data_IF_698222253647
#
_entry.id   IF_698222253647
#
_cell.length_a   1.000
_cell.length_b   1.000
_cell.length_c   1.000
_cell.angle_alpha   90.00
_cell.angle_beta   90.00
_cell.angle_gamma   90.00
#
_symmetry.space_group_name_H-M   'P 1'
#
loop_
_entity.id
_entity.type
_entity.pdbx_description
1 polymer ?
#
# COMPACT_ATOMS: atom_id res chain seq x y z
N UNK A 1 -15.22 38.83 14.42
CA UNK A 1 -16.36 38.54 13.95
C UNK A 1 -15.43 37.53 12.43
N UNK A 2 -15.13 36.39 12.83
CA UNK A 2 -13.98 35.93 11.60
C UNK A 2 -15.00 34.59 11.58
N UNK A 3 -16.01 34.69 10.10
CA UNK A 3 -16.84 33.83 9.95
C UNK A 3 -16.38 31.84 10.20
N UNK A 4 -16.72 31.48 11.10
CA UNK A 4 -16.67 29.89 11.22
C UNK A 4 -16.12 29.15 10.13
N UNK A 5 -16.91 28.86 8.85
CA UNK A 5 -16.34 28.30 7.50
C UNK A 5 -15.08 28.67 7.01
N UNK A 6 -14.29 30.30 7.18
CA UNK A 6 -12.55 30.68 6.69
C UNK A 6 -12.29 29.79 7.79
N UNK A 7 -11.72 29.43 9.10
CA UNK A 7 -11.28 28.98 9.73
C UNK A 7 -10.86 27.40 9.49
N UNK A 8 -11.46 26.71 8.80
CA UNK A 8 -12.20 25.57 7.80
C UNK A 8 -11.55 25.06 7.37
N UNK A 9 -11.58 26.21 6.19
CA UNK A 9 -10.97 26.36 5.06
C UNK A 9 -9.17 27.01 5.14
N UNK A 10 -8.83 27.43 6.17
CA UNK A 10 -7.72 28.16 6.75
C UNK A 10 -6.67 26.93 7.61
N UNK A 11 -7.37 26.11 8.13
CA UNK A 11 -7.07 24.87 8.32
C UNK A 11 -6.50 23.60 7.46
N UNK A 12 -7.67 23.78 6.73
CA UNK A 12 -7.53 22.84 5.35
C UNK A 12 -6.45 23.23 4.39
N UNK A 13 -6.01 24.76 4.63
CA UNK A 13 -5.00 24.90 3.19
C UNK A 13 -3.84 24.98 4.41
N UNK A 14 -3.77 25.08 5.43
CA UNK A 14 -2.79 25.05 6.22
C UNK A 14 -2.19 23.47 6.62
N UNK A 15 -3.33 22.46 6.26
CA UNK A 15 -3.03 21.00 6.17
C UNK A 15 -1.90 20.50 4.73
N UNK A 16 -2.55 21.72 3.95
CA UNK A 16 -1.94 21.54 2.70
C UNK A 16 -0.55 22.10 2.73
N UNK A 17 -0.11 23.51 3.73
CA UNK A 17 0.87 24.25 3.27
C UNK A 17 2.01 23.78 4.70
N UNK A 18 1.38 22.81 5.94
CA UNK A 18 2.21 22.85 6.42
C UNK A 18 3.37 21.51 6.05
N UNK A 19 2.62 20.52 5.05
CA UNK A 19 3.56 20.23 3.99
C UNK A 19 4.28 20.93 3.46
N UNK A 20 4.98 22.01 3.28
CA UNK A 20 6.25 22.76 2.62
C UNK A 20 7.57 22.75 3.36
N UNK A 21 7.07 22.42 4.83
CA UNK A 21 8.80 22.87 5.65
C UNK A 21 9.62 22.29 5.45
N UNK A 22 9.77 21.07 4.76
CA UNK A 22 11.06 20.08 4.25
C UNK A 22 10.49 19.99 3.08
N UNK A 23 10.69 20.75 2.07
CA UNK A 23 10.22 21.08 0.48
C UNK A 23 10.61 19.58 -0.55
N UNK A 24 12.48 19.18 -0.26
CA UNK A 24 12.43 18.06 -1.07
C UNK A 24 11.90 16.61 -0.74
N UNK A 25 11.96 16.56 0.63
CA UNK A 25 11.80 14.57 0.61
C UNK A 25 10.07 14.55 0.83
N UNK A 26 9.11 15.20 0.93
CA UNK A 26 7.91 15.16 1.12
C UNK A 26 6.97 15.33 -0.46
N UNK A 27 8.03 16.26 -1.86
CA UNK A 27 7.44 16.17 -2.41
C UNK A 27 7.72 14.85 -3.21
N UNK A 28 9.29 14.34 -2.81
CA UNK A 28 9.21 12.69 -3.50
C UNK A 28 8.45 12.08 -2.87
N UNK A 29 7.59 12.06 -1.55
CA UNK A 29 6.89 10.98 -1.27
C UNK A 29 5.53 11.15 -2.03
N UNK A 30 4.94 12.60 -1.94
CA UNK A 30 3.85 12.32 -2.41
C UNK A 30 4.04 12.23 -3.74
N UNK A 31 5.25 12.47 -4.75
CA UNK A 31 5.35 11.76 -5.97
C UNK A 31 4.81 10.21 -6.43
N UNK A 32 6.02 9.73 -5.25
CA UNK A 32 5.38 8.16 -5.14
C UNK A 32 3.85 8.17 -4.94
N UNK A 33 2.82 8.41 -3.98
CA UNK A 33 1.96 8.22 -3.71
C UNK A 33 1.09 8.88 -4.81
N UNK A 34 1.45 9.63 -5.72
CA UNK A 34 0.58 9.89 -6.81
C UNK A 34 0.51 8.85 -7.76
N UNK A 35 1.78 8.54 -8.26
CA UNK A 35 2.54 7.36 -9.05
C UNK A 35 1.69 6.16 -8.75
N UNK A 36 1.48 5.81 -7.47
CA UNK A 36 0.78 4.61 -7.26
C UNK A 36 -0.44 4.21 -7.39
N UNK A 37 -1.02 5.75 -7.21
CA UNK A 37 -2.58 5.56 -7.39
C UNK A 37 -2.68 6.10 -8.77
N UNK A 38 -2.08 6.72 -9.45
CA UNK A 38 -2.29 6.43 -11.37
C UNK A 38 -2.07 5.13 -11.70
N UNK A 39 -1.31 4.81 -11.28
CA UNK A 39 -1.34 2.79 -11.83
C UNK A 39 -2.23 1.98 -11.14
N UNK A 40 -2.73 2.40 -9.76
CA UNK A 40 -4.19 1.57 -9.25
C UNK A 40 -5.55 2.05 -9.99
N UNK A 41 -5.43 3.00 -10.67
CA UNK A 41 -6.55 3.93 -11.19
C UNK A 41 -6.07 2.56 -12.87
N UNK A 42 -5.21 2.96 -13.36
CA UNK A 42 -4.89 2.61 -14.61
C UNK A 42 -5.57 0.56 -14.93
N UNK A 43 -4.45 0.26 -14.01
CA UNK A 43 -5.38 -1.62 -13.41
C UNK A 43 -7.08 -1.49 -13.37
N UNK A 44 -7.45 -0.38 -12.37
CA UNK A 44 -8.86 -0.84 -12.62
C UNK A 44 -9.64 -0.61 -13.64
N UNK A 45 -8.63 0.62 -14.50
CA UNK A 45 -9.82 0.75 -15.46
C UNK A 45 -9.79 -0.36 -17.08
N UNK A 46 -8.72 -1.24 -16.88
CA UNK A 46 -8.05 -2.11 -17.60
C UNK A 46 -9.17 -3.24 -17.01
N UNK A 47 -9.47 -3.46 -15.77
CA UNK A 47 -10.00 -4.37 -15.65
C UNK A 47 -11.57 -4.32 -16.05
N UNK A 48 -12.06 -3.15 -15.67
CA UNK A 48 -13.03 -2.62 -15.86
C UNK A 48 -13.58 -2.67 -17.59
N UNK A 49 -12.87 -2.71 -18.29
CA UNK A 49 -13.01 -3.04 -19.80
C UNK A 49 -13.58 -4.63 -19.64
N UNK A 50 -12.87 -5.29 -18.77
CA UNK A 50 -13.35 -7.20 -19.11
C UNK A 50 -13.99 -7.54 -18.15
N UNK A 51 -15.59 -6.66 -17.67
CA UNK A 51 -16.49 -7.40 -17.28
C UNK A 51 -16.35 -8.28 -16.25
N UNK A 52 -17.63 -7.76 -15.09
CA UNK A 52 -18.06 -8.61 -13.87
C UNK A 52 -17.03 -9.46 -13.12
N UNK A 53 -15.74 -9.11 -12.55
CA UNK A 53 -15.10 -9.57 -11.68
C UNK A 53 -15.33 -8.81 -10.33
N UNK A 54 -15.79 -8.38 -9.36
CA UNK A 54 -16.03 -7.27 -8.57
C UNK A 54 -15.05 -7.85 -7.12
N UNK A 55 -14.85 -8.71 -7.17
CA UNK A 55 -14.20 -9.44 -6.40
C UNK A 55 -12.39 -8.96 -6.13
N UNK A 56 -11.96 -9.26 -7.80
CA UNK A 56 -10.68 -9.22 -7.92
C UNK A 56 -10.50 -7.25 -7.54
N UNK A 57 -11.72 -6.55 -7.87
CA UNK A 57 -11.01 -5.02 -8.02
C UNK A 57 -11.21 -4.68 -6.29
N UNK A 58 -11.83 -5.51 -5.37
CA UNK A 58 -11.65 -5.09 -4.15
C UNK A 58 -10.53 -5.62 -3.72
N UNK A 59 -9.98 -6.85 -4.35
CA UNK A 59 -8.28 -7.25 -3.64
C UNK A 59 -7.49 -6.28 -4.70
N UNK A 60 -7.42 -5.52 -5.14
CA UNK A 60 -6.50 -4.70 -6.13
C UNK A 60 -6.57 -3.38 -4.99
N UNK A 61 -7.74 -2.64 -4.96
CA UNK A 61 -7.90 -2.01 -3.73
C UNK A 61 -7.44 -1.97 -2.49
N UNK A 62 -7.38 -2.92 -2.03
CA UNK A 62 -6.52 -3.53 -0.84
C UNK A 62 -5.14 -3.41 -0.80
N UNK A 63 -4.80 -3.82 -1.96
CA UNK A 63 -3.34 -3.82 -2.20
C UNK A 63 -2.69 -2.20 -2.28
N UNK A 64 -3.35 -1.34 -2.91
CA UNK A 64 -3.49 -0.01 -3.06
C UNK A 64 -2.83 0.46 -1.85
N UNK A 65 -4.48 0.52 -1.33
CA UNK A 65 -4.46 0.91 0.06
C UNK A 65 -2.92 0.23 1.04
N UNK A 66 -2.70 -1.17 0.90
CA UNK A 66 -1.43 -1.40 1.69
C UNK A 66 -0.24 -0.42 1.52
N UNK A 67 -0.07 -0.48 -0.34
CA UNK A 67 1.08 0.44 -0.22
C UNK A 67 1.15 1.99 -0.44
N UNK A 68 -0.15 2.60 -0.12
CA UNK A 68 -0.50 3.76 0.51
C UNK A 68 -0.38 4.14 1.95
N UNK A 69 -0.05 2.67 2.75
CA UNK A 69 0.36 2.40 3.83
C UNK A 69 1.82 2.67 4.44
N UNK A 70 2.43 1.71 3.33
CA UNK A 70 3.44 1.79 3.08
C UNK A 70 4.11 2.80 3.16
N UNK A 71 4.04 3.79 2.01
CA UNK A 71 4.76 5.11 1.80
C UNK A 71 4.72 6.33 3.06
N UNK A 72 3.20 5.78 3.58
CA UNK A 72 3.20 6.83 4.73
C UNK A 72 3.58 6.10 6.64
N UNK A 73 4.44 4.96 6.15
CA UNK A 73 4.78 4.66 7.43
C UNK A 73 6.60 5.23 8.03
N UNK A 74 6.60 5.23 9.36
CA UNK A 74 7.30 6.01 10.05
C UNK A 74 8.02 4.89 10.95
N UNK A 75 7.51 4.10 11.02
CA UNK A 75 8.27 3.51 12.14
C UNK A 75 8.24 1.83 11.58
N UNK A 76 9.03 0.60 11.90
CA UNK A 76 9.59 -0.15 11.55
C UNK A 76 8.55 -0.96 11.51
N UNK A 77 7.15 -1.44 12.65
CA UNK A 77 6.17 -2.27 12.71
C UNK A 77 5.19 -1.94 11.74
N UNK A 78 4.75 -0.45 11.22
CA UNK A 78 3.74 -0.10 10.26
C UNK A 78 4.63 -0.39 9.18
N UNK A 79 5.97 -0.52 8.87
CA UNK A 79 6.75 -0.87 7.49
C UNK A 79 5.92 -2.59 7.40
N UNK A 80 6.12 -3.32 8.28
CA UNK A 80 5.94 -4.51 7.90
C UNK A 80 4.14 -5.21 7.82
N UNK A 81 3.75 -4.29 8.88
CA UNK A 81 2.31 -4.30 8.76
C UNK A 81 1.67 -4.25 7.06
N UNK A 82 1.85 -2.92 6.80
CA UNK A 82 1.40 -2.62 5.46
C UNK A 82 2.11 -3.34 4.08
N UNK A 83 3.64 -3.89 4.67
CA UNK A 83 3.92 -4.93 3.69
C UNK A 83 2.87 -6.40 4.10
N UNK A 84 2.40 -7.12 5.09
CA UNK A 84 1.86 -7.99 4.94
C UNK A 84 0.87 -7.93 4.00
N UNK A 85 0.19 -6.50 4.22
CA UNK A 85 -1.16 -6.10 3.97
C UNK A 85 -1.29 -6.48 2.85
N UNK A 86 -0.43 -5.74 2.03
CA UNK A 86 -0.72 -6.01 0.37
C UNK A 86 -0.20 -7.09 0.30
N UNK A 87 1.04 -8.24 0.63
CA UNK A 87 1.85 -9.10 0.15
C UNK A 87 0.72 -10.29 0.30
N UNK A 88 -0.58 -10.63 1.39
CA UNK A 88 -1.57 -11.78 1.71
C UNK A 88 -2.37 -10.79 0.19
N UNK A 89 -2.83 -9.57 0.29
CA UNK A 89 -3.84 -9.25 -1.01
C UNK A 89 -3.41 -9.75 -2.31
N UNK A 90 -2.28 -9.75 -2.77
CA UNK A 90 -1.69 -10.36 -3.43
C UNK A 90 -1.18 -11.81 -3.93
N UNK A 91 -1.11 -12.76 -3.13
CA UNK A 91 -1.27 -14.18 -2.98
C UNK A 91 -2.65 -14.64 -3.36
N UNK A 92 -3.84 -13.88 -2.91
CA UNK A 92 -4.88 -14.34 -3.30
C UNK A 92 -5.43 -13.89 -4.86
N UNK A 93 -4.82 -12.81 -5.45
CA UNK A 93 -4.69 -12.48 -6.85
C UNK A 93 -4.06 -13.44 -7.90
N UNK A 94 -2.94 -13.99 -7.20
CA UNK A 94 -2.27 -14.95 -7.92
C UNK A 94 -2.92 -16.10 -8.40
N UNK A 95 -3.48 -16.68 -7.21
CA UNK A 95 -4.72 -17.79 -7.15
C UNK A 95 -6.26 -17.75 -7.71
N UNK A 96 -6.31 -16.37 -8.19
CA UNK A 96 -7.89 -16.10 -8.22
C UNK A 96 -8.67 -17.39 -9.39
N UNK A 97 -7.73 -17.54 -10.17
CA UNK A 97 -7.87 -18.45 -11.25
C UNK A 97 -8.19 -19.91 -10.47
N UNK A 98 -9.34 -20.45 -9.94
CA UNK A 98 -9.35 -21.62 -8.96
C UNK A 98 -9.18 -22.51 -10.35
N UNK A 99 -10.09 -22.66 -11.42
CA UNK A 99 -10.24 -23.92 -12.86
C UNK A 99 -8.91 -23.85 -12.83
N UNK A 100 -7.23 -23.39 -12.71
CA UNK A 100 -5.92 -23.24 -13.19
C UNK A 100 -5.20 -24.22 -12.29
N UNK A 101 -5.22 -25.15 -12.49
CA UNK A 101 -4.42 -26.01 -11.46
C UNK A 101 -2.77 -25.14 -11.82
N UNK A 102 -2.40 -24.27 -12.42
CA UNK A 102 -0.58 -23.28 -13.20
C UNK A 102 -1.22 -21.97 -11.75
N UNK A 103 -2.50 -21.46 -11.95
CA UNK A 103 -2.87 -20.16 -10.84
C UNK A 103 -2.46 -20.75 -9.57
N UNK A 104 -3.18 -22.31 -9.04
CA UNK A 104 -2.79 -22.68 -7.98
C UNK A 104 -1.37 -22.83 -7.17
N UNK A 105 -0.43 -23.63 -8.35
CA UNK A 105 1.07 -23.76 -8.14
C UNK A 105 1.48 -22.81 -7.83
N UNK A 106 1.46 -21.70 -8.78
CA UNK A 106 2.16 -20.50 -8.60
C UNK A 106 1.43 -19.33 -7.64
N UNK A 107 0.22 -19.41 -7.04
CA UNK A 107 0.23 -18.54 -5.69
C UNK A 107 0.70 -19.27 -5.20
N UNK A 108 0.70 -20.63 -4.65
CA UNK A 108 1.55 -21.46 -3.72
C UNK A 108 2.81 -21.46 -3.29
N UNK A 109 3.79 -21.27 -4.62
CA UNK A 109 5.04 -20.74 -4.75
C UNK A 109 5.23 -19.03 -4.23
N UNK A 110 4.61 -18.30 -4.82
CA UNK A 110 4.34 -16.79 -4.55
C UNK A 110 4.33 -16.65 -2.85
N UNK A 111 3.26 -17.46 -2.49
CA UNK A 111 2.92 -17.49 -0.42
C UNK A 111 4.34 -17.68 0.07
N UNK A 112 4.52 -19.05 -0.06
CA UNK A 112 5.96 -19.85 0.39
C UNK A 112 7.29 -18.84 0.23
N UNK A 113 7.42 -18.22 -1.25
CA UNK A 113 8.57 -17.11 -1.15
C UNK A 113 8.52 -15.97 -0.59
N UNK A 114 7.43 -15.43 -0.17
CA UNK A 114 7.06 -14.00 0.14
C UNK A 114 6.85 -14.36 1.84
N UNK A 115 6.35 -15.40 2.47
CA UNK A 115 6.48 -15.89 3.86
C UNK A 115 7.87 -16.20 4.67
N UNK A 116 8.64 -16.52 3.37
CA UNK A 116 10.14 -16.50 4.24
C UNK A 116 10.81 -15.13 4.16
N UNK A 117 10.69 -14.86 2.85
CA UNK A 117 11.10 -13.30 2.89
C UNK A 117 10.46 -12.45 3.77
N UNK A 118 9.64 -12.29 4.21
CA UNK A 118 8.64 -11.52 5.27
C UNK A 118 9.20 -12.08 6.53
N UNK A 119 9.51 -13.40 7.21
CA UNK A 119 10.29 -13.65 7.94
C UNK A 119 11.00 -13.31 8.38
N UNK A 120 12.32 -13.22 7.34
CA UNK A 120 13.44 -12.70 7.13
C UNK A 120 13.54 -11.46 7.31
N UNK A 121 12.64 -10.41 6.73
CA UNK A 121 12.53 -9.07 7.24
C UNK A 121 11.65 -8.63 8.84
N UNK A 122 11.12 -9.68 9.32
CA UNK A 122 10.90 -9.33 10.55
C UNK A 122 11.92 -9.78 11.89
N UNK A 123 12.93 -10.87 11.35
CA UNK A 123 14.02 -11.16 11.99
C UNK A 123 14.64 -10.41 12.15
N UNK A 124 15.72 -9.31 11.05
CA UNK A 124 15.70 -8.20 10.81
C UNK A 124 15.20 -6.75 11.80
N UNK A 125 13.95 -7.12 11.31
CA UNK A 125 13.55 -5.63 12.79
C UNK A 125 13.62 -6.32 14.14
N UNK A 126 13.73 -7.56 14.62
CA UNK A 126 13.89 -7.71 15.35
C UNK A 126 15.55 -7.71 16.31
N UNK A 127 16.15 -8.08 15.26
CA UNK A 127 17.54 -8.04 15.98
C UNK A 127 18.38 -6.67 15.96
N UNK A 128 17.85 -5.80 15.13
CA UNK A 128 17.96 -4.23 14.75
C UNK A 128 17.19 -3.77 16.50
N UNK A 129 15.95 -4.01 16.66
CA UNK A 129 15.25 -3.53 18.05
C UNK A 129 15.86 -4.17 19.02
N UNK A 130 16.54 -5.13 18.99
CA UNK A 130 17.21 -6.00 20.25
C UNK A 130 18.84 -5.14 20.84
N UNK A 131 19.12 -5.09 19.32
CA UNK A 131 20.46 -4.27 19.51
C UNK A 131 20.98 -2.86 19.95
N UNK A 132 19.32 -1.96 19.61
CA UNK A 132 19.12 -0.88 20.24
C UNK A 132 18.86 -0.49 21.38
N UNK A 133 17.31 -1.47 21.83
CA UNK A 133 16.67 -1.67 22.92
C UNK A 133 15.14 -1.46 22.75
#
# INVERSE_FOLDING_TARGET
>A
GLKAPTLRLAMLLAGAAGLLAVPHLLCWTQAIKMLVMLSGLAILCMLDHQTSHRSSSLLILLVILGNLLLIGSTNLISIYLALEMQTLCMFILVAYNKNSLLSAEAGLKYFVLGALSSGLFLFGCALIYGSTG
#
